data_IF_728417452237
#
_entry.id   IF_728417452237
#
_cell.length_a   1.000
_cell.length_b   1.000
_cell.length_c   1.000
_cell.angle_alpha   90.00
_cell.angle_beta   90.00
_cell.angle_gamma   90.00
#
_symmetry.space_group_name_H-M   'P 1'
#
loop_
_entity.id
_entity.type
_entity.pdbx_description
1 polymer ?
#
# COMPACT_ATOMS: atom_id res chain seq x y z
N UNK A 1 -4.26 4.96 -9.86
CA UNK A 1 -3.86 4.41 -8.67
C UNK A 1 -3.37 2.88 -9.18
N UNK A 2 -4.48 2.33 -10.04
CA UNK A 2 -4.70 0.84 -10.59
C UNK A 2 -3.20 0.53 -11.44
N UNK A 3 -2.77 1.58 -11.99
CA UNK A 3 -1.27 1.22 -13.20
C UNK A 3 -0.05 1.54 -12.18
N UNK A 4 -0.26 2.56 -10.85
CA UNK A 4 1.13 2.78 -10.03
C UNK A 4 1.29 1.43 -8.96
N UNK A 5 0.62 0.77 -8.80
CA UNK A 5 0.27 -0.43 -7.68
C UNK A 5 0.55 -1.61 -8.70
N UNK A 6 1.19 -1.59 -9.74
CA UNK A 6 1.14 -2.63 -10.38
C UNK A 6 2.06 -3.85 -9.93
N UNK A 7 2.51 -5.19 -10.15
CA UNK A 7 3.66 -5.60 -9.47
C UNK A 7 4.05 -6.53 -11.06
N UNK A 8 4.65 -6.01 -11.73
CA UNK A 8 4.58 -6.19 -13.30
C UNK A 8 5.52 -7.35 -13.32
N UNK A 9 6.49 -8.14 -12.77
CA UNK A 9 7.13 -9.55 -12.54
C UNK A 9 5.90 -10.43 -12.60
N UNK A 10 4.83 -9.83 -11.59
CA UNK A 10 3.58 -11.07 -11.63
C UNK A 10 2.29 -10.99 -12.71
N UNK A 11 2.30 -10.13 -13.16
CA UNK A 11 0.84 -9.73 -13.73
C UNK A 11 -0.45 -8.97 -13.13
N UNK A 12 -0.04 -8.68 -11.53
CA UNK A 12 -0.89 -8.58 -10.41
C UNK A 12 -0.63 -7.23 -10.06
N UNK A 13 -2.54 -6.35 -9.77
CA UNK A 13 -2.52 -5.27 -8.96
C UNK A 13 -2.41 -5.96 -7.37
N UNK A 14 -1.24 -4.53 -6.79
CA UNK A 14 -1.19 -5.44 -5.19
C UNK A 14 -2.64 -5.19 -4.13
N UNK A 15 -3.53 -4.74 -4.82
CA UNK A 15 -4.61 -4.36 -4.01
C UNK A 15 -5.92 -4.07 -5.15
N UNK A 16 -6.90 -3.72 -4.40
CA UNK A 16 -8.46 -3.07 -5.30
C UNK A 16 -8.27 -1.41 -5.30
N UNK A 17 -7.05 -1.07 -5.43
CA UNK A 17 -7.05 0.32 -5.79
C UNK A 17 -7.01 1.78 -4.75
N UNK A 18 -7.94 2.70 -5.72
CA UNK A 18 -8.45 3.29 -4.67
C UNK A 18 -7.79 5.16 -5.49
N UNK A 19 -7.05 5.91 -5.11
CA UNK A 19 -7.04 6.93 -5.51
C UNK A 19 -5.75 7.16 -5.19
N UNK A 20 -4.80 7.59 -6.69
CA UNK A 20 -3.30 8.07 -6.53
C UNK A 20 -3.11 9.32 -7.46
N UNK A 21 -2.12 10.23 -6.88
CA UNK A 21 -2.34 11.36 -7.81
C UNK A 21 -0.61 11.59 -7.67
N UNK A 22 0.24 12.05 -8.23
CA UNK A 22 1.45 12.61 -8.30
C UNK A 22 1.17 13.82 -9.04
N UNK A 23 2.15 15.17 -8.82
CA UNK A 23 2.58 16.16 -9.81
C UNK A 23 1.18 16.81 -10.08
N UNK A 24 0.23 17.20 -9.17
CA UNK A 24 -0.85 17.65 -9.60
C UNK A 24 -0.82 19.39 -9.72
N UNK A 25 -1.03 19.72 -10.32
CA UNK A 25 -1.19 21.27 -11.05
C UNK A 25 -2.40 21.77 -11.04
N UNK A 26 -2.31 22.97 -10.59
CA UNK A 26 -3.54 23.83 -10.80
C UNK A 26 -3.77 25.18 -10.82
N UNK A 27 -4.51 25.95 -11.11
CA UNK A 27 -4.33 27.48 -11.47
C UNK A 27 -4.28 28.31 -9.93
N UNK A 28 -5.08 27.38 -9.08
CA UNK A 28 -5.63 27.77 -8.08
C UNK A 28 -4.43 26.66 -6.70
N UNK A 29 -3.64 27.42 -5.86
CA UNK A 29 -3.69 26.54 -4.86
C UNK A 29 -4.37 26.21 -3.91
N UNK A 30 -4.82 27.35 -3.90
CA UNK A 30 -6.00 27.30 -2.20
C UNK A 30 -7.10 25.75 -3.04
N UNK A 31 -7.30 25.74 -3.80
CA UNK A 31 -7.92 24.49 -4.63
C UNK A 31 -7.66 23.12 -4.78
N UNK A 32 -6.18 22.92 -4.98
CA UNK A 32 -5.19 21.92 -4.60
C UNK A 32 -5.30 21.49 -2.90
N UNK A 33 -5.27 22.66 -2.62
CA UNK A 33 -5.19 22.47 -0.40
C UNK A 33 -6.49 21.86 -0.34
N UNK A 34 -7.38 22.23 -0.90
CA UNK A 34 -9.07 21.76 -0.69
C UNK A 34 -9.11 20.75 -0.96
N UNK A 35 -8.64 19.62 -2.21
CA UNK A 35 -8.73 18.68 -2.77
C UNK A 35 -7.82 17.85 -1.60
N UNK A 36 -6.04 18.11 -1.84
CA UNK A 36 -5.59 16.98 -1.13
C UNK A 36 -6.59 16.97 0.96
N UNK A 37 -6.77 17.81 1.78
CA UNK A 37 -8.04 18.20 2.72
C UNK A 37 -8.59 17.73 2.96
N UNK A 38 -9.84 16.91 2.04
CA UNK A 38 -10.91 16.21 0.95
C UNK A 38 -10.13 14.90 1.53
N UNK A 39 -9.25 14.52 0.29
CA UNK A 39 -9.02 13.50 0.86
C UNK A 39 -8.08 12.63 1.68
N UNK A 40 -7.82 13.71 2.60
CA UNK A 40 -7.12 13.58 3.87
C UNK A 40 -8.20 13.40 4.64
N UNK A 41 -9.30 13.98 4.99
CA UNK A 41 -10.81 13.93 5.79
C UNK A 41 -11.34 12.75 5.11
N UNK A 42 -11.03 11.97 3.88
CA UNK A 42 -11.90 10.59 3.59
C UNK A 42 -11.12 9.48 4.31
N UNK A 43 -10.30 9.78 4.13
CA UNK A 43 -9.31 8.12 5.01
C UNK A 43 -9.80 7.27 6.46
N UNK A 44 -10.58 8.09 7.15
CA UNK A 44 -11.06 7.64 8.43
C UNK A 44 -12.27 6.85 8.34
N UNK A 45 -13.35 7.77 7.68
CA UNK A 45 -14.62 7.16 7.31
C UNK A 45 -14.59 5.96 6.25
N UNK A 46 -13.69 5.80 5.34
CA UNK A 46 -13.60 4.98 4.23
C UNK A 46 -13.20 3.51 4.83
N UNK A 47 -11.82 3.73 5.84
CA UNK A 47 -11.10 2.83 6.29
C UNK A 47 -11.42 2.39 7.55
N UNK A 48 -11.72 2.97 8.75
CA UNK A 48 -12.54 2.57 9.75
C UNK A 48 -13.92 1.62 9.88
N UNK A 49 -15.13 1.81 9.31
CA UNK A 49 -15.92 0.97 9.34
C UNK A 49 -15.43 0.00 8.80
N UNK A 50 -14.93 -0.50 7.78
CA UNK A 50 -14.25 -1.92 7.09
C UNK A 50 -13.41 -2.83 8.45
N UNK A 51 -12.87 -1.77 9.00
CA UNK A 51 -11.94 -2.67 10.10
C UNK A 51 -12.86 -3.25 11.09
N UNK A 52 -13.98 -2.39 11.74
CA UNK A 52 -14.90 -2.46 12.66
C UNK A 52 -15.71 -2.99 12.41
N UNK A 53 -16.17 -3.93 11.24
CA UNK A 53 -16.91 -4.24 10.41
C UNK A 53 -16.30 -6.10 10.15
N UNK A 54 -14.74 -6.02 10.27
CA UNK A 54 -14.17 -7.33 9.87
C UNK A 54 -13.32 -7.66 10.95
N UNK A 55 -12.93 -6.82 11.75
CA UNK A 55 -11.57 -7.46 13.01
C UNK A 55 -12.00 -8.38 13.83
N UNK A 56 -13.10 -8.90 13.84
CA UNK A 56 -13.34 -9.96 14.52
C UNK A 56 -14.31 -11.38 14.39
N UNK A 57 -14.02 -11.23 12.40
CA UNK A 57 -14.57 -12.48 11.88
C UNK A 57 -13.53 -13.49 12.41
N UNK A 58 -14.55 -14.47 12.40
CA UNK A 58 -13.10 -15.44 12.07
C UNK A 58 -12.71 -16.33 11.31
N UNK A 59 -11.43 -16.75 11.12
CA UNK A 59 -10.61 -17.00 10.01
C UNK A 59 -9.96 -18.89 10.02
N UNK A 60 -9.78 -19.23 9.13
CA UNK A 60 -9.21 -20.61 9.13
C UNK A 60 -7.90 -20.90 8.71
N UNK A 61 -6.62 -21.45 8.44
CA UNK A 61 -5.48 -21.20 8.88
C UNK A 61 -5.37 -21.28 7.38
N UNK A 62 -5.97 -22.06 6.68
CA UNK A 62 -6.11 -21.37 5.02
C UNK A 62 -6.16 -19.52 4.42
N UNK A 63 -7.36 -19.26 5.04
CA UNK A 63 -7.33 -17.97 4.92
C UNK A 63 -6.37 -17.01 5.43
N UNK A 64 -5.57 -17.40 6.49
CA UNK A 64 -4.16 -16.92 7.29
C UNK A 64 -2.96 -17.14 6.60
N UNK A 65 -3.14 -18.43 5.69
CA UNK A 65 -1.87 -18.87 4.97
C UNK A 65 -2.29 -17.95 3.66
N UNK A 66 -3.26 -17.57 2.85
CA UNK A 66 -3.54 -16.60 2.38
C UNK A 66 -3.09 -15.38 2.40
N UNK A 67 -3.65 -14.63 3.80
CA UNK A 67 -2.97 -13.48 3.86
C UNK A 67 -1.55 -12.87 4.31
N UNK A 68 -1.02 -14.05 4.39
CA UNK A 68 0.59 -14.00 4.67
C UNK A 68 1.44 -13.92 3.03
N UNK A 69 0.85 -15.03 1.98
CA UNK A 69 0.98 -14.57 0.91
C UNK A 69 0.71 -13.28 0.25
N UNK A 70 -0.43 -12.85 0.56
CA UNK A 70 -0.51 -11.39 -0.04
C UNK A 70 0.30 -10.25 0.76
N UNK A 71 0.62 -10.23 2.15
CA UNK A 71 1.59 -9.53 2.31
C UNK A 71 2.53 -9.86 1.86
N UNK A 72 3.32 -10.95 1.67
CA UNK A 72 4.60 -11.28 0.80
C UNK A 72 4.53 -10.15 -0.72
N UNK A 73 3.33 -10.05 -1.59
CA UNK A 73 3.22 -9.59 -2.77
C UNK A 73 3.48 -7.74 -1.94
N UNK A 74 2.63 -7.54 -0.53
CA UNK A 74 2.77 -6.26 -0.44
C UNK A 74 4.01 -5.89 -0.24
N UNK A 75 5.07 -7.04 0.18
CA UNK A 75 6.85 -6.53 0.46
C UNK A 75 7.13 -6.05 -0.81
N UNK A 76 7.20 -7.00 -1.81
CA UNK A 76 7.91 -7.15 -2.80
C UNK A 76 7.39 -5.94 -3.40
N UNK A 77 6.35 -5.24 -3.88
CA UNK A 77 5.85 -4.06 -4.35
C UNK A 77 7.10 -2.89 -3.89
N UNK A 78 6.87 -2.98 -2.29
CA UNK A 78 7.46 -1.64 -1.60
C UNK A 78 8.96 -1.55 -1.69
N UNK A 79 9.31 -3.16 -1.88
CA UNK A 79 10.75 -2.70 -2.22
C UNK A 79 11.01 -2.65 -3.42
N UNK A 80 10.94 -3.54 -4.47
CA UNK A 80 10.89 -3.54 -5.67
C UNK A 80 10.50 -2.13 -6.79
N UNK A 81 9.20 -1.65 -6.66
CA UNK A 81 8.60 -0.64 -7.63
C UNK A 81 8.70 0.72 -6.61
N UNK A 82 8.25 0.70 -5.77
CA UNK A 82 7.48 1.65 -4.71
C UNK A 82 8.55 2.56 -4.76
N UNK A 83 8.35 4.10 -5.50
CA UNK A 83 9.47 5.09 -5.83
C UNK A 83 10.02 5.72 -4.20
N UNK A 84 8.95 5.64 -3.56
CA UNK A 84 9.23 6.91 -2.31
C UNK A 84 10.41 5.24 -1.22
N UNK A 85 9.97 4.65 -1.12
CA UNK A 85 11.13 3.42 -0.75
C UNK A 85 11.96 3.55 -1.28
N UNK A 86 12.44 3.30 -2.37
CA UNK A 86 13.86 3.50 -3.31
C UNK A 86 14.46 4.47 -3.16
N UNK A 87 13.94 6.07 -2.73
CA UNK A 87 14.41 7.31 -3.02
C UNK A 87 14.63 7.44 -1.36
N UNK A 88 14.13 7.25 -0.60
CA UNK A 88 14.44 7.08 1.23
C UNK A 88 15.69 6.27 1.30
N UNK A 89 15.38 4.89 0.48
CA UNK A 89 17.19 4.02 0.47
C UNK A 89 18.18 4.62 0.12
N UNK A 90 17.63 5.22 -0.86
CA UNK A 90 18.97 5.65 -1.53
C UNK A 90 19.21 7.28 -1.03
N UNK A 91 18.74 7.60 0.00
CA UNK A 91 19.18 9.18 0.58
C UNK A 91 20.16 9.13 1.76
N UNK A 92 21.59 9.58 1.73
CA UNK A 92 21.79 9.22 2.88
C UNK A 92 21.42 10.01 4.09
N UNK A 93 21.47 9.54 5.18
CA UNK A 93 20.83 10.13 6.54
C UNK A 93 19.00 9.81 6.49
N UNK A 94 18.94 9.66 6.02
CA UNK A 94 17.21 9.08 6.08
C UNK A 94 16.94 7.78 7.26
N UNK A 95 16.00 8.60 7.95
CA UNK A 95 16.05 7.39 9.21
C UNK A 95 14.88 6.09 8.36
N UNK A 96 15.90 5.15 8.55
CA UNK A 96 15.44 3.43 7.94
C UNK A 96 14.38 3.03 8.80
N UNK A 97 13.95 3.38 9.71
CA UNK A 97 12.93 2.48 10.83
C UNK A 97 11.63 3.52 9.82
N UNK A 98 11.73 4.91 9.35
CA UNK A 98 10.53 5.69 9.14
C UNK A 98 10.04 5.18 7.45
N UNK A 99 11.16 4.64 6.78
CA UNK A 99 10.99 4.20 6.01
C UNK A 99 10.78 2.35 5.56
N UNK A 100 10.94 1.85 6.16
CA UNK A 100 10.54 0.25 6.50
C UNK A 100 9.33 0.25 6.95
N UNK A 101 8.73 1.53 8.21
CA UNK A 101 7.27 1.71 8.44
C UNK A 101 5.86 0.63 8.06
N UNK A 102 6.39 0.62 6.51
CA UNK A 102 5.57 -0.36 5.73
C UNK A 102 5.36 -1.33 5.71
N UNK A 103 6.61 -2.03 5.84
CA UNK A 103 6.55 -3.93 6.04
C UNK A 103 6.00 -4.11 7.08
N UNK A 104 4.98 -5.21 6.68
CA UNK A 104 3.85 -6.32 8.07
C UNK A 104 5.28 -6.89 8.87
N UNK A 105 4.83 -7.48 10.09
CA UNK A 105 5.23 -8.06 10.90
C UNK A 105 5.94 -9.49 10.63
N UNK A 106 4.87 -10.14 9.83
CA UNK A 106 4.86 -11.39 8.82
C UNK A 106 4.97 -11.27 7.46
N UNK A 107 5.25 -11.76 6.76
CA UNK A 107 4.40 -12.50 5.25
C UNK A 107 5.16 -14.04 4.88
N UNK A 108 4.97 -14.17 3.92
CA UNK A 108 5.30 -15.68 3.21
C UNK A 108 5.04 -15.86 1.76
N UNK A 109 6.56 -16.15 1.35
CA UNK A 109 6.66 -16.93 -0.35
C UNK A 109 6.57 -18.37 -0.41
N UNK A 110 5.88 -18.85 -1.22
CA UNK A 110 5.80 -19.65 -1.30
C UNK A 110 5.96 -20.57 -3.23
N UNK A 111 7.21 -21.36 -3.33
CA UNK A 111 7.33 -21.66 -4.58
C UNK A 111 6.11 -22.66 -5.10
N UNK A 112 4.86 -22.45 -5.75
CA UNK A 112 3.85 -22.96 -6.31
C UNK A 112 4.26 -23.83 -7.79
N UNK A 113 4.40 -24.77 -7.77
CA UNK A 113 4.23 -25.95 -9.15
C UNK A 113 2.85 -25.70 -9.86
N UNK A 114 3.02 -25.33 -11.09
CA UNK A 114 1.19 -25.34 -11.26
C UNK A 114 1.38 -27.00 -11.96
#
# INVERSE_FOLDING_TARGET
CDDYFFIKHRGERRGVGGIFFDDLESSSKDDLFQFVQSCAKAVVPCYIPIVNKHKNDSFSPEEKLWQQLRRGRYVEFNLVYDRGTKFGLATPGSRIESILMSLPLTARYVFVTE
#
